data_IF_233075551529
#
_entry.id   IF_233075551529
#
_cell.length_a   1.000
_cell.length_b   1.000
_cell.length_c   1.000
_cell.angle_alpha   90.00
_cell.angle_beta   90.00
_cell.angle_gamma   90.00
#
_symmetry.space_group_name_H-M   'P 1'
#
loop_
_entity.id
_entity.type
_entity.pdbx_description
1 polymer ?
#
# COMPACT_ATOMS: atom_id res chain seq x y z
N UNK A 1 0.20 1.44 2.26
CA UNK A 1 -1.06 0.30 2.97
C UNK A 1 -2.00 0.21 2.11
N UNK A 2 -2.98 -0.86 2.16
CA UNK A 2 -4.07 -0.97 1.18
C UNK A 2 -5.13 -0.26 1.98
N UNK A 3 -6.11 -0.70 1.58
CA UNK A 3 -7.55 0.14 2.47
C UNK A 3 -8.89 -0.02 1.49
N UNK A 4 -9.89 -0.14 2.36
CA UNK A 4 -10.94 -0.55 1.65
C UNK A 4 -12.34 0.44 2.21
N UNK A 5 -12.90 1.63 1.81
CA UNK A 5 -14.08 2.25 2.27
C UNK A 5 -15.39 2.20 1.32
N UNK A 6 -16.63 1.37 1.81
CA UNK A 6 -18.06 1.81 1.26
C UNK A 6 -18.71 2.32 1.84
N UNK A 7 -19.24 3.34 0.93
CA UNK A 7 -20.98 4.06 1.76
C UNK A 7 -22.02 3.29 0.62
N UNK A 8 -23.05 3.58 1.69
CA UNK A 8 -24.29 3.13 0.51
C UNK A 8 -25.60 4.48 1.25
N UNK A 9 -25.92 5.18 0.57
CA UNK A 9 -26.71 6.80 0.47
C UNK A 9 -28.07 6.78 -0.24
N UNK A 10 -29.27 6.57 0.47
CA UNK A 10 -30.77 6.47 -0.21
C UNK A 10 -30.67 7.76 -0.57
N UNK A 11 -31.69 8.01 -1.65
CA UNK A 11 -32.02 8.99 -2.26
C UNK A 11 -33.11 8.65 -2.94
N UNK A 12 -34.28 9.54 -2.88
CA UNK A 12 -35.61 9.03 -3.26
C UNK A 12 -35.77 7.61 -3.57
N UNK A 13 -36.27 7.38 -4.65
CA UNK A 13 -36.28 5.61 -4.83
C UNK A 13 -34.99 4.79 -5.47
N UNK A 14 -33.79 5.74 -5.42
CA UNK A 14 -32.42 5.52 -5.86
C UNK A 14 -31.84 5.03 -4.31
N UNK A 15 -30.57 4.13 -4.40
CA UNK A 15 -29.29 4.10 -3.58
C UNK A 15 -28.39 4.08 -4.44
N UNK A 16 -28.00 5.23 -3.44
CA UNK A 16 -26.45 5.57 -4.42
C UNK A 16 -25.29 5.03 -3.68
N UNK A 17 -24.10 4.23 -4.25
CA UNK A 17 -23.44 3.24 -3.90
C UNK A 17 -21.91 3.51 -3.88
N UNK A 18 -21.02 3.37 -3.59
CA UNK A 18 -19.40 3.84 -3.24
C UNK A 18 -18.96 3.12 -2.84
N UNK A 19 -17.77 2.75 -3.62
CA UNK A 19 -16.89 1.77 -3.33
C UNK A 19 -15.58 2.30 -3.31
N UNK A 20 -14.37 2.50 -2.56
CA UNK A 20 -13.15 2.97 -2.52
C UNK A 20 -12.27 1.23 -2.51
N UNK A 21 -11.35 1.24 -2.96
CA UNK A 21 -10.37 0.09 -2.98
C UNK A 21 -8.96 1.01 -3.70
N UNK A 22 -7.71 0.51 -2.31
CA UNK A 22 -7.11 1.23 -2.58
C UNK A 22 -5.46 -0.09 -2.17
N UNK A 23 -4.68 0.04 -3.26
CA UNK A 23 -3.47 -1.19 -2.82
C UNK A 23 -2.51 -0.06 -2.41
N UNK A 24 -1.30 -0.79 -2.02
CA UNK A 24 0.05 0.07 -2.19
C UNK A 24 0.74 0.44 -3.77
N UNK A 25 0.97 1.67 -3.65
CA UNK A 25 1.98 2.27 -4.72
C UNK A 25 2.69 3.72 -4.34
N UNK A 26 3.89 3.82 -5.10
CA UNK A 26 4.39 4.65 -4.80
C UNK A 26 3.93 6.60 -4.94
N UNK A 27 2.97 6.31 -5.80
CA UNK A 27 2.27 7.53 -6.09
C UNK A 27 0.50 7.11 -6.33
N UNK A 28 0.07 8.24 -6.04
CA UNK A 28 -1.59 8.50 -6.46
C UNK A 28 -2.12 7.72 -8.05
N UNK A 29 -1.95 6.55 -8.18
CA UNK A 29 -2.86 5.97 -9.40
C UNK A 29 -4.63 5.70 -9.58
N UNK A 30 -5.32 6.18 -10.04
CA UNK A 30 -6.81 6.48 -9.74
C UNK A 30 -7.44 6.18 -11.41
N UNK A 31 -7.67 4.74 -11.03
CA UNK A 31 -8.94 4.24 -11.85
C UNK A 31 -10.33 4.45 -11.06
N UNK A 32 -11.34 5.16 -12.23
CA UNK A 32 -12.92 5.49 -11.64
C UNK A 32 -13.85 4.91 -12.44
N UNK A 33 -14.53 4.14 -11.97
CA UNK A 33 -15.45 4.22 -12.69
C UNK A 33 -16.93 4.60 -12.08
N UNK A 34 -17.51 5.57 -12.86
CA UNK A 34 -19.02 6.67 -12.45
C UNK A 34 -20.08 6.34 -13.46
N UNK A 35 -21.22 6.09 -12.70
CA UNK A 35 -22.60 5.94 -13.84
C UNK A 35 -22.39 6.66 -14.54
N UNK A 36 -23.15 6.80 -15.46
CA UNK A 36 -23.06 7.85 -16.53
C UNK A 36 -23.52 9.21 -15.96
N UNK A 37 -24.94 9.55 -15.15
CA UNK A 37 -25.68 10.37 -14.40
C UNK A 37 -24.50 11.48 -13.92
N UNK A 38 -23.33 10.69 -13.46
CA UNK A 38 -22.61 11.38 -12.66
C UNK A 38 -21.14 11.91 -13.46
N UNK A 39 -21.27 11.21 -14.39
CA UNK A 39 -19.61 11.33 -15.43
C UNK A 39 -19.83 13.13 -15.44
N UNK A 40 -20.36 14.56 -15.34
CA UNK A 40 -20.25 15.48 -15.59
C UNK A 40 -19.59 16.21 -14.01
N UNK A 41 -19.30 15.30 -13.12
CA UNK A 41 -18.84 15.57 -11.88
C UNK A 41 -17.68 14.59 -11.85
N UNK A 42 -16.94 14.36 -12.58
CA UNK A 42 -15.91 12.89 -12.11
C UNK A 42 -14.42 13.98 -12.14
N UNK A 43 -14.24 14.99 -12.95
CA UNK A 43 -13.03 15.91 -12.75
C UNK A 43 -13.04 16.45 -10.80
N UNK A 44 -14.43 16.54 -10.60
CA UNK A 44 -14.73 17.01 -9.14
C UNK A 44 -14.59 15.91 -8.12
N UNK A 45 -14.74 14.62 -8.18
CA UNK A 45 -14.47 13.69 -7.35
C UNK A 45 -13.08 13.46 -7.87
N UNK A 46 -12.28 13.42 -8.67
CA UNK A 46 -11.01 12.59 -8.85
C UNK A 46 -10.29 13.88 -8.17
N UNK A 47 -10.50 15.07 -7.88
CA UNK A 47 -9.79 16.40 -6.81
C UNK A 47 -10.48 15.58 -5.82
N UNK A 48 -11.35 15.56 -4.81
CA UNK A 48 -11.48 15.20 -4.00
C UNK A 48 -11.29 14.21 -3.06
N UNK A 49 -10.64 12.77 -4.06
CA UNK A 49 -9.71 11.60 -4.24
C UNK A 49 -8.78 12.14 -3.60
N UNK A 50 -8.06 13.10 -4.66
CA UNK A 50 -6.77 13.33 -4.69
C UNK A 50 -6.20 14.18 -3.37
N UNK A 51 -7.35 14.60 -2.84
CA UNK A 51 -6.67 15.87 -1.65
C UNK A 51 -7.32 15.14 -0.60
N UNK A 52 -7.98 13.88 -0.44
CA UNK A 52 -7.98 12.87 0.80
C UNK A 52 -6.53 11.67 0.49
N UNK A 53 -6.49 11.51 -0.28
CA UNK A 53 -5.46 10.47 -0.50
C UNK A 53 -4.36 11.14 -1.26
N UNK A 54 -3.05 10.44 -0.29
CA UNK A 54 -1.60 10.92 -1.14
C UNK A 54 -0.90 9.87 -1.70
N UNK A 55 -0.86 8.75 -1.70
CA UNK A 55 -0.78 7.55 -2.31
C UNK A 55 -1.54 6.65 -2.44
N UNK A 56 -1.36 5.45 -3.41
CA UNK A 56 -1.74 4.17 -3.80
C UNK A 56 -2.34 3.55 -5.29
N UNK A 57 -2.64 2.85 -5.51
CA UNK A 57 -3.44 2.57 -6.60
C UNK A 57 -5.18 2.32 -6.29
N UNK A 58 -5.67 3.63 -6.45
CA UNK A 58 -7.45 3.52 -5.86
C UNK A 58 -8.22 3.52 -7.08
N UNK A 59 -9.18 2.33 -6.56
CA UNK A 59 -9.71 1.39 -7.71
C UNK A 59 -11.46 2.43 -7.26
N UNK A 60 -12.09 3.66 -7.35
CA UNK A 60 -13.51 4.07 -7.61
C UNK A 60 -14.38 3.74 -8.07
N UNK A 61 -15.15 3.25 -8.03
CA UNK A 61 -16.36 2.94 -8.42
C UNK A 61 -17.83 3.79 -7.61
N UNK A 62 -18.90 4.03 -8.44
CA UNK A 62 -19.99 5.20 -7.84
C UNK A 62 -20.73 4.31 -9.04
N UNK A 63 -22.15 3.62 -8.51
CA UNK A 63 -23.26 3.02 -8.82
C UNK A 63 -24.31 3.48 -7.97
N UNK A 64 -25.73 3.02 -8.89
CA UNK A 64 -26.80 3.94 -8.37
C UNK A 64 -27.79 2.46 -8.54
N UNK A 65 -28.35 1.65 -7.72
CA UNK A 65 -29.17 0.71 -7.40
C UNK A 65 -30.73 1.89 -7.37
N UNK A 66 -31.55 1.66 -8.27
CA UNK A 66 -33.09 1.85 -8.28
C UNK A 66 -33.77 0.91 -7.81
N UNK A 67 -34.52 1.05 -6.76
CA UNK A 67 -35.61 0.31 -6.00
C UNK A 67 -36.55 -0.07 -7.31
N UNK A 68 -36.39 -1.58 -7.97
CA UNK A 68 -37.02 -2.07 -9.01
C UNK A 68 -38.46 -1.96 -8.70
N UNK A 69 -39.43 -0.85 -9.15
CA UNK A 69 -40.44 -0.78 -9.69
C UNK A 69 -40.84 -2.07 -10.95
N UNK A 70 -41.87 -2.74 -10.50
CA UNK A 70 -41.67 -3.79 -11.64
C UNK A 70 -42.90 -2.80 -12.91
N UNK A 71 -42.18 -1.45 -13.71
CA UNK A 71 -42.50 -0.63 -14.11
C UNK A 71 -42.34 -1.56 -15.88
N UNK A 72 -43.03 -1.71 -16.77
CA UNK A 72 -42.91 -2.21 -18.11
C UNK A 72 -42.29 -1.28 -18.80
N UNK A 73 -41.33 -1.61 -19.58
CA UNK A 73 -40.35 -0.55 -20.09
C UNK A 73 -41.20 0.38 -21.36
N UNK A 74 -41.63 1.73 -21.51
CA UNK A 74 -42.71 2.55 -21.87
C UNK A 74 -42.59 2.37 -23.50
N UNK A 75 -43.70 2.08 -24.24
CA UNK A 75 -43.73 2.39 -25.48
C UNK A 75 -43.30 3.31 -26.31
N UNK A 76 -42.83 3.71 -27.45
CA UNK A 76 -42.89 5.55 -27.53
C UNK A 76 -43.66 5.03 -28.91
N UNK A 77 -44.63 5.81 -28.31
CA UNK A 77 -45.88 5.80 -29.33
C UNK A 77 -45.60 6.94 -30.28
N UNK A 78 -44.87 7.97 -29.83
CA UNK A 78 -44.46 8.94 -31.69
C UNK A 78 -44.03 8.43 -32.57
N UNK A 79 -42.72 6.99 -31.74
CA UNK A 79 -42.42 6.44 -33.07
C UNK A 79 -43.06 5.19 -33.38
N UNK A 80 -43.51 5.02 -32.95
CA UNK A 80 -44.97 4.09 -33.62
C UNK A 80 -45.40 4.47 -34.86
N UNK A 81 -46.26 5.55 -34.25
CA UNK A 81 -46.70 6.17 -35.48
C UNK A 81 -45.70 6.51 -36.03
N UNK A 82 -44.42 7.17 -36.39
CA UNK A 82 -43.91 7.45 -37.53
C UNK A 82 -43.25 6.54 -38.27
N UNK A 83 -43.32 5.16 -37.68
CA UNK A 83 -42.67 3.82 -38.33
C UNK A 83 -44.14 3.20 -39.34
N UNK A 84 -45.10 3.25 -38.18
CA UNK A 84 -46.30 3.39 -39.36
C UNK A 84 -46.95 3.68 -40.49
N UNK A 85 -46.49 5.22 -40.50
CA UNK A 85 -46.67 6.08 -41.46
C UNK A 85 -46.21 5.39 -42.75
N UNK A 86 -44.67 5.27 -42.26
CA UNK A 86 -43.27 4.83 -43.46
C UNK A 86 -43.64 3.66 -43.84
N UNK A 87 -43.92 3.03 -43.08
CA UNK A 87 -44.66 1.13 -43.45
C UNK A 87 -45.52 1.43 -44.90
N UNK A 88 -46.84 1.98 -44.01
CA UNK A 88 -47.50 2.39 -45.41
C UNK A 88 -47.44 3.02 -46.81
N UNK A 89 -46.53 3.83 -46.48
CA UNK A 89 -46.22 4.49 -47.70
C UNK A 89 -45.30 3.51 -48.60
N UNK A 90 -44.09 2.92 -48.28
CA UNK A 90 -43.65 1.99 -48.94
C UNK A 90 -44.53 1.08 -49.33
N UNK A 91 -45.41 0.50 -48.73
CA UNK A 91 -46.09 -0.94 -49.28
C UNK A 91 -46.71 -0.32 -50.26
N UNK A 92 -47.70 1.04 -50.10
CA UNK A 92 -48.49 1.94 -51.17
C UNK A 92 -47.41 1.91 -52.62
N UNK A 93 -46.03 2.42 -52.45
CA UNK A 93 -45.17 2.82 -53.44
C UNK A 93 -44.34 1.63 -54.00
N UNK A 94 -44.62 0.46 -53.89
CA UNK A 94 -43.75 -0.36 -54.03
C UNK A 94 -44.67 -1.70 -54.25
N UNK A 95 -45.16 -2.08 -54.04
CA UNK A 95 -47.01 -3.08 -54.06
C UNK A 95 -46.25 -4.02 -53.35
N UNK A 96 -45.54 -3.89 -52.21
CA UNK A 96 -45.44 -5.10 -51.44
C UNK A 96 -46.61 -5.03 -50.19
N UNK A 97 -47.12 -5.74 -49.62
CA UNK A 97 -48.32 -6.20 -48.74
C UNK A 97 -47.87 -5.96 -47.16
N UNK A 98 -49.25 -5.07 -46.94
CA UNK A 98 -49.17 -4.45 -45.57
C UNK A 98 -48.96 -5.85 -44.67
N UNK A 99 -48.21 -5.60 -43.30
CA UNK A 99 -47.86 -6.89 -41.99
C UNK A 99 -49.70 -7.22 -42.01
N UNK A 100 -49.58 -8.36 -41.74
CA UNK A 100 -51.12 -9.04 -40.93
C UNK A 100 -50.94 -8.62 -39.73
N UNK A 101 -49.78 -8.49 -38.90
CA UNK A 101 -49.57 -8.33 -37.75
C UNK A 101 -48.51 -6.96 -37.34
N UNK A 102 -49.67 -6.09 -37.27
CA UNK A 102 -48.98 -4.64 -37.28
C UNK A 102 -48.39 -4.84 -36.14
N UNK A 103 -49.06 -4.99 -34.59
CA UNK A 103 -48.03 -4.41 -33.26
C UNK A 103 -46.74 -5.56 -33.47
N UNK A 104 -46.50 -6.73 -33.68
CA UNK A 104 -45.42 -7.43 -33.90
C UNK A 104 -44.84 -7.04 -34.48
N UNK A 105 -45.00 -6.25 -35.94
CA UNK A 105 -43.65 -5.42 -36.61
C UNK A 105 -43.14 -4.41 -36.05
N UNK A 106 -44.01 -3.29 -35.69
CA UNK A 106 -43.63 -2.34 -34.96
C UNK A 106 -43.38 -2.54 -33.74
N UNK A 107 -43.40 -3.01 -32.81
CA UNK A 107 -42.87 -3.42 -31.39
C UNK A 107 -41.74 -4.26 -31.70
N UNK A 108 -40.97 -4.68 -32.80
CA UNK A 108 -39.51 -5.33 -32.99
C UNK A 108 -38.67 -4.10 -33.84
N UNK A 109 -39.13 -2.85 -34.47
CA UNK A 109 -38.88 -1.71 -34.81
C UNK A 109 -37.46 -1.12 -33.71
N UNK A 110 -36.28 -0.58 -34.46
CA UNK A 110 -35.59 -0.44 -33.31
C UNK A 110 -36.22 1.02 -32.25
N UNK A 111 -35.60 0.70 -30.95
CA UNK A 111 -36.17 2.24 -29.98
C UNK A 111 -37.50 2.08 -29.99
N UNK A 112 -38.24 1.42 -30.14
CA UNK A 112 -39.94 1.61 -29.72
C UNK A 112 -40.03 0.89 -28.63
N UNK A 113 -39.21 0.16 -27.97
CA UNK A 113 -39.21 -0.16 -26.33
C UNK A 113 -38.15 0.87 -25.85
N UNK A 114 -37.61 1.75 -25.90
CA UNK A 114 -36.14 2.66 -25.54
C UNK A 114 -36.82 3.19 -24.52
N UNK A 115 -35.98 2.88 -23.11
CA UNK A 115 -36.50 4.25 -22.29
C UNK A 115 -35.33 5.68 -22.76
N UNK A 116 -36.64 6.60 -22.97
CA UNK A 116 -35.63 7.81 -23.42
C UNK A 116 -35.70 8.83 -22.40
N UNK A 117 -35.99 8.28 -20.87
CA UNK A 117 -35.46 9.72 -20.29
C UNK A 117 -34.03 9.59 -19.62
N UNK A 118 -33.73 10.82 -20.41
CA UNK A 118 -32.03 11.44 -20.08
C UNK A 118 -32.24 12.24 -18.41
N UNK A 119 -32.02 11.11 -17.84
CA UNK A 119 -31.80 11.64 -16.52
C UNK A 119 -30.83 12.69 -16.65
N UNK A 120 -31.20 14.08 -15.66
CA UNK A 120 -30.68 14.75 -15.62
C UNK A 120 -30.17 15.11 -14.14
N UNK A 121 -28.84 15.17 -13.36
CA UNK A 121 -28.48 15.08 -12.10
C UNK A 121 -28.70 16.48 -11.38
N UNK A 122 -29.63 15.95 -10.51
CA UNK A 122 -29.89 17.42 -9.48
C UNK A 122 -28.85 17.66 -8.61
N UNK A 123 -28.98 19.07 -8.36
CA UNK A 123 -27.67 19.47 -7.11
C UNK A 123 -28.23 18.09 -6.17
N UNK A 124 -29.19 18.42 -5.09
CA UNK A 124 -29.38 17.69 -3.65
C UNK A 124 -28.96 16.15 -4.04
N UNK A 125 -29.38 15.70 -5.45
CA UNK A 125 -28.97 14.30 -5.39
C UNK A 125 -26.94 14.40 -5.38
N UNK A 126 -26.51 15.34 -6.36
CA UNK A 126 -25.11 15.40 -6.52
C UNK A 126 -25.27 16.11 -5.08
N UNK A 127 -25.18 16.59 -4.14
CA UNK A 127 -24.76 16.78 -2.81
C UNK A 127 -24.75 15.55 -1.91
N UNK A 128 -25.58 14.50 -2.04
CA UNK A 128 -26.06 13.08 -1.38
C UNK A 128 -24.75 12.60 -1.61
N UNK A 129 -24.63 12.11 -2.80
CA UNK A 129 -23.62 11.59 -3.42
C UNK A 129 -22.14 12.00 -3.13
N UNK A 130 -21.81 12.97 -2.80
CA UNK A 130 -20.37 13.80 -2.25
C UNK A 130 -20.37 13.31 -0.65
N UNK A 131 -21.57 13.69 -0.16
CA UNK A 131 -21.39 12.96 1.38
C UNK A 131 -21.10 11.22 1.66
N UNK A 132 -21.80 10.46 0.04
CA UNK A 132 -21.42 9.38 0.33
C UNK A 132 -20.00 8.80 0.16
N UNK A 133 -19.66 9.39 -1.17
CA UNK A 133 -17.58 9.91 -1.26
C UNK A 133 -17.03 10.30 0.03
N UNK A 134 -17.25 11.08 0.57
CA UNK A 134 -16.80 11.65 1.41
C UNK A 134 -16.39 10.17 2.63
N UNK A 135 -17.86 9.76 3.24
CA UNK A 135 -17.74 8.70 3.80
C UNK A 135 -17.07 7.85 3.57
N UNK A 136 -17.24 6.93 2.37
CA UNK A 136 -16.35 5.89 2.00
C UNK A 136 -14.48 5.95 1.97
N UNK A 137 -14.16 6.96 1.48
CA UNK A 137 -12.80 8.16 1.63
C UNK A 137 -12.56 8.28 3.24
N UNK A 138 -13.56 8.39 4.20
CA UNK A 138 -12.80 8.43 5.74
C UNK A 138 -12.90 7.05 6.03
N UNK A 139 -13.87 6.30 5.67
CA UNK A 139 -13.75 4.76 5.92
C UNK A 139 -12.49 4.32 5.51
N UNK A 140 -12.33 4.60 4.35
CA UNK A 140 -10.24 3.46 3.56
C UNK A 140 -9.60 4.18 4.70
N UNK A 141 -9.33 5.85 4.87
CA UNK A 141 -8.78 6.29 6.03
C UNK A 141 -8.72 5.90 7.37
N UNK A 142 -9.76 5.53 8.19
CA UNK A 142 -9.92 4.95 9.26
C UNK A 142 -9.09 3.70 8.88
N UNK A 143 -9.68 2.87 8.28
CA UNK A 143 -8.81 1.46 7.77
C UNK A 143 -7.31 1.62 7.76
N UNK A 144 -6.67 2.29 7.03
CA UNK A 144 -5.06 2.53 6.92
C UNK A 144 -4.95 3.26 8.05
N UNK A 145 -5.14 4.08 9.16
CA UNK A 145 -4.74 4.39 10.37
C UNK A 145 -4.99 3.31 11.45
N UNK A 146 -5.77 2.33 11.30
CA UNK A 146 -5.37 1.01 12.14
C UNK A 146 -4.35 0.12 11.74
N UNK A 147 -4.64 0.18 10.27
CA UNK A 147 -3.33 -0.65 9.73
C UNK A 147 -1.82 -0.12 10.52
N UNK A 148 -2.08 1.22 10.33
CA UNK A 148 -0.54 1.95 10.14
C UNK A 148 0.05 1.78 12.59
N UNK A 149 -1.22 1.69 13.09
CA UNK A 149 -1.26 1.47 14.30
C UNK A 149 -0.24 0.31 14.75
N UNK A 150 -1.41 -0.67 13.68
CA UNK A 150 -0.81 -2.02 14.26
C UNK A 150 0.63 -2.23 13.75
N UNK A 151 1.22 -1.79 12.19
CA UNK A 151 2.35 -1.41 12.20
C UNK A 151 3.61 -1.11 12.82
N UNK A 152 3.27 0.61 13.40
CA UNK A 152 3.80 0.97 14.65
C UNK A 152 4.13 0.49 15.78
N UNK A 153 3.86 -0.56 16.00
CA UNK A 153 3.77 -1.87 17.02
C UNK A 153 4.91 -2.50 16.92
N UNK A 154 4.26 -3.15 15.89
CA UNK A 154 5.45 -4.09 15.05
C UNK A 154 6.84 -3.68 15.15
N UNK A 155 6.77 -3.02 14.36
CA UNK A 155 7.99 -1.61 14.16
C UNK A 155 8.84 -1.29 15.80
N UNK A 156 8.27 -0.80 16.83
CA UNK A 156 8.41 -1.12 18.10
C UNK A 156 9.52 -2.43 18.50
N UNK A 157 8.41 -3.57 18.23
CA UNK A 157 9.60 -4.95 18.76
C UNK A 157 10.27 -4.71 17.97
N UNK A 158 10.52 -4.79 17.00
CA UNK A 158 11.45 -5.23 16.29
C UNK A 158 12.94 -4.29 16.68
N UNK A 159 12.29 -3.18 16.69
CA UNK A 159 13.81 -2.16 17.27
C UNK A 159 13.99 -2.36 18.83
N UNK A 160 13.42 -2.57 19.56
CA UNK A 160 13.65 -3.16 20.78
C UNK A 160 14.46 -4.53 20.60
N UNK A 161 13.84 -5.40 19.85
CA UNK A 161 14.68 -6.62 19.91
C UNK A 161 16.09 -6.66 19.35
N UNK A 162 16.11 -5.59 18.72
CA UNK A 162 17.57 -5.46 17.68
C UNK A 162 18.85 -4.77 18.85
N UNK A 163 17.64 -3.59 19.79
CA UNK A 163 18.39 -3.06 20.70
C UNK A 163 18.88 -3.98 21.75
N UNK A 164 18.10 -4.94 21.89
CA UNK A 164 18.34 -5.85 23.41
C UNK A 164 19.51 -7.23 22.89
N UNK A 165 19.79 -7.37 21.39
CA UNK A 165 20.47 -8.16 20.85
C UNK A 165 21.58 -7.49 20.69
N UNK A 166 21.78 -6.05 20.67
CA UNK A 166 23.36 -5.51 19.89
C UNK A 166 23.79 -5.18 22.08
N UNK A 167 22.95 -4.81 22.94
CA UNK A 167 23.18 -5.36 24.30
C UNK A 167 24.30 -6.51 25.12
N UNK A 168 23.47 -7.41 24.32
CA UNK A 168 23.52 -8.89 24.25
C UNK A 168 25.43 -9.60 23.51
N UNK A 169 25.98 -8.64 22.83
CA UNK A 169 27.21 -8.47 22.54
C UNK A 169 28.46 -8.69 23.71
N UNK A 170 28.38 -7.08 24.34
CA UNK A 170 29.32 -6.62 25.14
C UNK A 170 29.89 -7.73 26.11
N UNK A 171 29.27 -8.88 26.36
CA UNK A 171 30.11 -9.86 27.10
C UNK A 171 31.01 -10.80 26.23
N UNK A 172 30.69 -11.21 25.24
CA UNK A 172 31.76 -11.84 23.73
C UNK A 172 32.74 -10.64 23.27
N UNK A 173 32.57 -9.49 23.23
CA UNK A 173 33.19 -8.61 22.76
C UNK A 173 34.71 -8.25 24.16
N UNK A 174 34.46 -8.18 25.32
CA UNK A 174 35.62 -8.26 26.22
C UNK A 174 36.55 -9.78 26.97
N UNK A 175 35.42 -10.73 26.04
CA UNK A 175 36.12 -11.77 25.86
C UNK A 175 37.37 -12.10 25.44
N UNK A 176 37.31 -11.55 23.61
CA UNK A 176 37.85 -11.15 22.53
C UNK A 176 39.25 -11.34 22.39
N UNK A 177 39.84 -10.36 22.97
CA UNK A 177 41.26 -9.68 23.18
C UNK A 177 41.98 -11.10 23.77
N UNK A 178 42.02 -11.45 25.16
CA UNK A 178 42.35 -12.79 25.60
C UNK A 178 42.17 -13.93 24.90
N UNK A 179 41.24 -14.48 24.14
CA UNK A 179 41.06 -15.41 23.61
C UNK A 179 42.16 -15.53 22.07
N UNK A 180 42.11 -14.40 21.71
CA UNK A 180 42.97 -14.50 20.33
C UNK A 180 44.50 -14.29 21.20
N UNK A 181 44.55 -14.01 21.80
CA UNK A 181 46.23 -13.52 22.60
C UNK A 181 46.66 -15.50 22.95
N UNK A 182 45.67 -16.08 23.42
CA UNK A 182 45.79 -17.48 23.93
C UNK A 182 45.81 -18.01 22.77
N UNK A 183 45.35 -17.92 21.81
CA UNK A 183 45.14 -18.83 20.49
C UNK A 183 46.33 -18.61 19.14
N UNK A 184 47.02 -17.08 19.46
CA UNK A 184 47.94 -17.19 19.07
C UNK A 184 49.11 -17.50 19.60
N UNK A 185 49.09 -17.52 20.91
CA UNK A 185 50.18 -17.98 21.63
C UNK A 185 50.34 -19.62 21.42
N UNK A 186 49.35 -20.08 21.41
CA UNK A 186 48.88 -21.53 21.68
C UNK A 186 49.75 -22.61 19.82
N UNK A 187 48.78 -21.78 18.81
CA UNK A 187 49.62 -21.42 17.41
C UNK A 187 51.44 -21.67 17.46
N UNK A 188 51.91 -20.72 18.18
CA UNK A 188 53.45 -20.43 18.16
C UNK A 188 54.03 -21.60 18.95
N UNK A 189 53.48 -22.23 20.28
CA UNK A 189 53.77 -23.42 20.42
C UNK A 189 53.97 -24.65 20.14
N UNK A 190 52.92 -24.68 18.67
CA UNK A 190 52.98 -26.10 17.60
C UNK A 190 53.91 -25.98 16.95
N UNK A 191 54.79 -24.76 16.61
CA UNK A 191 55.76 -24.67 16.09
C UNK A 191 57.56 -24.91 16.48
N UNK A 192 57.95 -25.87 16.35
CA UNK A 192 59.33 -26.49 17.18
C UNK A 192 60.20 -25.32 16.81
N UNK A 193 61.04 -24.86 17.82
CA UNK A 193 62.50 -24.05 17.78
C UNK A 193 61.99 -22.67 17.53
N UNK A 194 60.99 -22.05 17.72
CA UNK A 194 60.60 -20.54 17.46
C UNK A 194 60.95 -20.32 18.76
N UNK A 195 61.96 -19.19 18.80
CA UNK A 195 61.57 -17.78 20.09
C UNK A 195 60.66 -16.99 19.46
N UNK A 196 59.70 -16.58 19.89
CA UNK A 196 59.35 -15.46 19.38
C UNK A 196 59.17 -14.20 20.09
N UNK A 197 59.80 -13.26 19.23
CA UNK A 197 59.76 -11.80 19.76
C UNK A 197 58.31 -11.71 20.02
N UNK A 198 58.60 -10.89 21.85
CA UNK A 198 57.22 -10.03 22.40
C UNK A 198 56.63 -8.89 22.51
N UNK A 199 57.53 -8.21 21.77
CA UNK A 199 57.31 -7.19 20.68
C UNK A 199 56.82 -6.80 20.01
N UNK A 200 57.08 -8.06 18.81
CA UNK A 200 56.21 -8.54 17.42
C UNK A 200 54.93 -8.61 18.14
N UNK A 201 54.79 -9.69 18.98
CA UNK A 201 53.54 -10.14 19.25
C UNK A 201 52.72 -9.03 19.68
N UNK A 202 52.72 -8.08 20.25
CA UNK A 202 51.83 -7.44 20.98
C UNK A 202 51.93 -6.08 20.05
N UNK A 203 52.48 -6.23 18.63
CA UNK A 203 52.05 -5.13 17.70
C UNK A 203 51.12 -5.70 16.91
N UNK A 204 51.00 -7.02 16.81
CA UNK A 204 49.95 -8.18 16.06
C UNK A 204 48.86 -8.15 17.08
N UNK A 205 49.01 -8.02 18.04
CA UNK A 205 47.61 -8.19 18.98
C UNK A 205 46.75 -6.85 18.97
N UNK A 206 47.60 -5.55 19.30
CA UNK A 206 47.00 -4.15 18.82
C UNK A 206 46.77 -4.12 17.34
N UNK A 207 47.52 -4.96 16.11
CA UNK A 207 46.59 -4.27 14.40
C UNK A 207 45.44 -5.22 15.07
N UNK A 208 44.95 -7.16 15.78
CA UNK A 208 43.92 -7.31 15.94
C UNK A 208 42.91 -6.33 16.62
N UNK A 209 43.50 -6.04 17.77
CA UNK A 209 42.38 -5.20 18.11
C UNK A 209 41.47 -4.31 17.63
N UNK A 210 42.41 -3.58 16.57
CA UNK A 210 42.05 -2.62 15.93
C UNK A 210 40.95 -2.72 14.88
N UNK A 211 41.53 -4.19 14.27
CA UNK A 211 40.42 -4.77 13.21
C UNK A 211 39.09 -4.92 13.43
N UNK A 212 39.51 -5.75 14.59
CA UNK A 212 38.26 -6.31 15.21
C UNK A 212 36.78 -5.30 16.45
N UNK A 213 37.77 -3.88 16.19
CA UNK A 213 36.95 -3.21 16.59
C UNK A 213 35.42 -2.76 16.52
N UNK A 214 34.40 -3.02 17.05
CA UNK A 214 32.93 -2.87 16.76
C UNK A 214 32.60 -1.35 17.31
N UNK A 215 32.80 -0.58 18.50
CA UNK A 215 32.85 0.47 19.01
C UNK A 215 31.69 1.17 18.31
N UNK A 216 32.62 1.58 17.06
CA UNK A 216 31.58 2.74 16.23
C UNK A 216 30.52 2.41 15.22
N UNK A 217 30.45 0.90 14.80
CA UNK A 217 29.26 0.23 14.28
C UNK A 217 28.34 0.54 15.83
N UNK A 218 28.40 -0.26 16.75
CA UNK A 218 27.60 -0.13 17.57
C UNK A 218 27.07 0.83 17.59
N UNK A 219 27.71 2.30 18.15
CA UNK A 219 27.45 4.28 18.39
C UNK A 219 26.17 3.94 17.01
N UNK A 220 26.79 3.89 16.05
CA UNK A 220 25.95 4.08 14.76
C UNK A 220 25.10 3.26 14.84
N UNK A 221 24.72 1.94 14.89
CA UNK A 221 23.56 1.10 15.03
C UNK A 221 22.70 1.70 16.44
N UNK A 222 23.31 2.09 17.85
CA UNK A 222 22.17 2.73 18.49
C UNK A 222 21.77 3.98 18.07
N UNK A 223 22.23 4.78 17.42
CA UNK A 223 21.88 6.32 16.94
C UNK A 223 21.03 5.56 15.85
N UNK A 224 21.00 5.08 15.16
CA UNK A 224 20.05 4.92 13.59
C UNK A 224 18.89 4.26 14.16
N UNK A 225 18.74 3.14 15.79
CA UNK A 225 17.69 2.54 16.47
C UNK A 225 16.70 4.01 16.66
N UNK A 226 17.84 4.84 17.47
CA UNK A 226 16.87 5.80 18.04
C UNK A 226 16.39 7.10 16.98
N UNK A 227 17.02 7.44 16.31
CA UNK A 227 16.20 8.19 14.88
C UNK A 227 15.30 7.17 14.31
N UNK A 228 15.27 5.82 14.19
CA UNK A 228 13.72 5.00 13.81
C UNK A 228 12.71 5.44 14.43
N UNK A 229 13.04 5.24 15.81
CA UNK A 229 11.65 5.43 16.97
C UNK A 229 11.55 7.25 16.55
N UNK A 230 12.13 8.08 16.18
CA UNK A 230 11.59 9.30 16.86
C UNK A 230 11.11 9.77 14.73
N UNK A 231 11.61 8.99 14.20
CA UNK A 231 11.50 9.09 12.86
C UNK A 231 9.59 8.81 12.73
N UNK A 232 9.21 7.17 13.17
CA UNK A 232 8.38 6.66 13.66
C UNK A 232 7.15 7.42 13.98
N UNK A 233 7.31 8.66 14.75
CA UNK A 233 6.35 9.35 15.41
C UNK A 233 6.39 10.68 15.14
N UNK A 234 7.05 11.25 13.77
CA UNK A 234 6.65 12.09 12.96
C UNK A 234 5.34 12.17 12.04
N UNK A 235 4.97 13.55 12.46
CA UNK A 235 3.79 14.19 11.41
C UNK A 235 3.92 14.37 9.77
N UNK A 236 4.22 13.55 8.75
CA UNK A 236 3.86 14.26 7.51
C UNK A 236 3.97 13.09 6.55
N UNK A 237 4.60 13.78 5.30
CA UNK A 237 4.49 12.95 4.17
C UNK A 237 5.94 12.76 4.41
N UNK A 238 6.02 11.14 3.95
CA UNK A 238 7.02 10.22 3.39
C UNK A 238 7.94 9.64 4.54
N UNK A 239 7.09 9.41 5.82
CA UNK A 239 7.86 8.79 6.51
C UNK A 239 8.49 7.72 6.53
N UNK A 240 7.82 6.43 5.42
CA UNK A 240 8.01 5.45 5.26
C UNK A 240 9.15 5.37 4.69
N UNK A 241 9.36 6.31 3.34
CA UNK A 241 10.98 6.39 2.96
C UNK A 241 12.11 6.68 3.71
N UNK A 242 11.81 7.64 4.48
CA UNK A 242 12.91 7.59 5.62
C UNK A 242 13.01 6.91 6.59
N UNK A 243 11.98 5.72 6.62
CA UNK A 243 12.67 4.45 7.47
C UNK A 243 13.17 3.92 6.76
N UNK A 244 12.76 3.23 5.59
CA UNK A 244 13.25 2.76 4.39
C UNK A 244 15.18 2.94 4.68
N UNK A 245 15.35 4.15 4.72
CA UNK A 245 16.59 4.38 4.26
C UNK A 245 17.31 4.67 5.39
N UNK A 246 16.69 4.40 6.50
CA UNK A 246 17.25 4.72 8.31
C UNK A 246 17.87 2.82 8.53
N UNK A 247 16.64 2.19 7.51
CA UNK A 247 16.54 0.38 7.77
C UNK A 247 17.90 0.04 7.21
N UNK A 248 18.27 0.95 5.63
CA UNK A 248 19.31 0.17 4.99
C UNK A 248 20.98 0.61 6.01
N UNK A 249 20.64 1.48 6.59
CA UNK A 249 21.98 2.37 7.35
C UNK A 249 22.05 1.51 8.37
N UNK A 250 20.96 0.76 9.03
CA UNK A 250 21.08 -0.48 10.16
C UNK A 250 21.50 -1.67 9.59
N UNK A 251 21.20 -1.70 8.50
CA UNK A 251 21.75 -3.11 7.92
C UNK A 251 23.53 -2.79 7.38
N UNK A 252 23.72 -2.14 7.20
CA UNK A 252 24.80 -1.44 6.49
C UNK A 252 25.75 -1.79 8.43
N UNK A 253 25.23 -1.12 9.41
CA UNK A 253 26.00 -1.87 10.35
C UNK A 253 26.45 -3.18 10.99
N UNK A 254 25.27 -3.46 11.15
CA UNK A 254 25.04 -5.02 11.34
C UNK A 254 25.78 -5.73 10.33
N UNK A 255 26.06 -5.51 9.41
CA UNK A 255 26.95 -6.44 8.52
C UNK A 255 28.43 -6.33 8.64
N UNK A 256 28.74 -4.92 9.07
CA UNK A 256 30.15 -4.82 9.58
C UNK A 256 30.25 -5.02 10.95
N UNK A 257 29.21 -5.17 12.25
CA UNK A 257 29.40 -5.82 13.06
C UNK A 257 30.06 -7.12 12.74
N UNK A 258 29.12 -8.03 11.97
CA UNK A 258 29.43 -9.36 11.34
C UNK A 258 30.38 -9.89 10.66
N UNK A 259 31.46 -8.70 9.97
CA UNK A 259 32.37 -8.93 9.19
C UNK A 259 33.50 -8.82 10.23
N UNK A 260 33.56 -8.44 11.04
CA UNK A 260 34.11 -8.00 12.14
C UNK A 260 34.24 -8.88 13.45
N UNK A 261 33.23 -9.87 13.47
CA UNK A 261 32.59 -10.88 14.74
C UNK A 261 33.85 -12.25 14.14
N UNK A 262 34.70 -12.82 14.79
CA UNK A 262 35.10 -13.73 14.75
C UNK A 262 34.55 -15.22 15.67
N UNK A 263 33.67 -14.66 16.66
CA UNK A 263 32.94 -15.66 17.43
C UNK A 263 31.43 -16.02 16.86
N UNK A 264 31.54 -17.62 17.38
CA UNK A 264 30.05 -18.16 17.01
C UNK A 264 28.64 -17.86 17.68
N UNK A 265 29.15 -17.30 18.76
CA UNK A 265 28.08 -16.76 19.61
C UNK A 265 27.94 -15.30 19.37
N UNK A 266 28.66 -14.19 18.73
CA UNK A 266 28.26 -12.85 18.15
C UNK A 266 27.60 -13.23 16.79
N UNK A 267 27.95 -14.71 16.21
CA UNK A 267 27.68 -14.46 14.78
C UNK A 267 26.20 -14.63 14.82
N UNK A 268 26.03 -15.43 15.87
CA UNK A 268 24.67 -16.11 16.31
C UNK A 268 23.52 -15.06 16.74
N UNK A 269 24.34 -13.83 17.19
CA UNK A 269 23.86 -12.57 17.49
C UNK A 269 23.14 -11.50 16.28
N UNK A 270 24.65 -11.82 15.28
CA UNK A 270 24.28 -10.88 14.12
C UNK A 270 22.99 -11.20 13.15
N UNK A 271 22.95 -12.28 13.19
CA UNK A 271 21.82 -13.46 12.37
C UNK A 271 20.72 -13.02 12.69
N UNK A 272 20.24 -13.52 14.12
CA UNK A 272 19.40 -12.73 14.83
C UNK A 272 18.61 -11.36 14.55
N UNK A 273 19.67 -10.21 15.06
CA UNK A 273 19.70 -8.95 14.29
C UNK A 273 19.18 -8.31 12.73
N UNK A 274 20.01 -9.57 12.07
CA UNK A 274 19.61 -9.32 10.24
C UNK A 274 18.35 -9.38 10.16
N UNK A 275 17.57 -10.78 10.85
CA UNK A 275 15.93 -11.34 10.99
C UNK A 275 15.58 -10.47 11.05
N UNK A 276 15.72 -9.88 12.42
CA UNK A 276 14.26 -8.79 12.73
C UNK A 276 14.84 -7.80 12.03
N UNK A 277 15.69 -7.23 11.49
CA UNK A 277 15.91 -5.83 10.01
C UNK A 277 14.78 -6.13 8.85
N UNK A 278 15.15 -7.36 8.49
CA UNK A 278 14.86 -7.78 7.09
C UNK A 278 13.06 -7.64 7.40
N UNK A 279 12.33 -8.19 8.33
CA UNK A 279 11.32 -7.88 8.87
C UNK A 279 10.40 -6.79 8.79
N UNK A 280 11.68 -5.87 9.01
CA UNK A 280 11.10 -4.67 9.34
C UNK A 280 10.91 -4.01 7.70
N UNK A 281 12.33 -4.29 7.41
CA UNK A 281 12.51 -4.08 5.36
C UNK A 281 11.36 -4.38 4.93
N UNK A 282 10.64 -5.66 5.04
CA UNK A 282 9.46 -6.05 4.17
C UNK A 282 7.61 -5.25 4.47
N UNK A 283 8.12 -4.43 5.55
CA UNK A 283 7.01 -3.54 5.65
C UNK A 283 7.12 -2.11 5.87
N UNK A 284 8.13 -1.74 5.93
CA UNK A 284 8.60 -0.51 5.60
C UNK A 284 7.88 0.19 4.74
N UNK A 285 7.93 -0.68 3.29
CA UNK A 285 7.24 0.03 2.56
C UNK A 285 5.40 -0.23 2.31
N UNK A 286 4.99 -0.41 3.40
CA UNK A 286 4.02 -0.30 3.30
C UNK A 286 3.24 0.94 4.35
N UNK A 287 4.44 1.88 4.96
CA UNK A 287 4.54 2.74 6.52
C UNK A 287 4.01 4.30 4.97
N UNK A 288 3.12 4.71 5.13
CA UNK A 288 2.94 6.32 4.47
C UNK A 288 3.55 7.21 5.27
#
# INVERSE_FOLDING_TARGET
>A
MTGYGKAVVAYKEKKINVEVKSLNSKSLDLSARIAPLYREKEMEIRRLIAQKLERGKVDFSLWVEKETTIDATPINAALVENYYRQIKSIAANTGIPEPSDWFTTLLRMPDVTTKTEVEVLEEEEWHTAKQAITEALDKLIEFRTQEGAALQKKFTEKIDNISALLKSIEPFEKSRVPKIKDKIIDGLKQIPEVDYDKNRLEQELIYYIEKLDISEEKQRLSNHLKYFRETMNESGHGVGKKLGFISQEMGREINTTGSKSNQAEMQNIVVKMKDELEQIKEQVLNAL
#
